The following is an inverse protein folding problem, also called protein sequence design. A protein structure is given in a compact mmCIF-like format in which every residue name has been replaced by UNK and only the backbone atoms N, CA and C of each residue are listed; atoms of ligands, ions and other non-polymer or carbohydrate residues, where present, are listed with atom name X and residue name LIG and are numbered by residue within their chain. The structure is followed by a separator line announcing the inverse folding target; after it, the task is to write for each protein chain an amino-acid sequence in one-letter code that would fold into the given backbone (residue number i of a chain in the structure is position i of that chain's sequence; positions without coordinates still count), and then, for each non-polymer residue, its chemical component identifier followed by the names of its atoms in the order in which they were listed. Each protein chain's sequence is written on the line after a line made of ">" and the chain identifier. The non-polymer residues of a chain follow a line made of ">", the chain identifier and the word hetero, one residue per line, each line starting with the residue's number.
data_IF_234850599621
#
_entry.id   IF_234850599621
#
_cell.length_a   1.000
_cell.length_b   1.000
_cell.length_c   1.000
_cell.angle_alpha   90.00
_cell.angle_beta   90.00
_cell.angle_gamma   90.00
#
_symmetry.space_group_name_H-M   'P 1'
#
loop_
_entity.id
_entity.type
_entity.pdbx_description
1 polymer ?
#
# COMPACT_ATOMS: atom_id res chain seq x y z
N UNK A 1 -22.12 72.13 -1.51
CA UNK A 1 -20.64 72.52 -2.08
C UNK A 1 -19.55 71.85 -1.03
N UNK A 2 -19.13 70.60 -1.02
CA UNK A 2 -17.54 70.34 -0.60
C UNK A 2 -17.49 70.16 0.87
N UNK A 3 -16.70 69.38 1.25
CA UNK A 3 -15.34 69.22 2.25
C UNK A 3 -15.97 69.10 3.56
N UNK A 4 -14.82 68.42 4.27
CA UNK A 4 -13.93 67.40 4.15
C UNK A 4 -13.83 66.19 5.23
N UNK A 5 -13.34 64.88 4.61
CA UNK A 5 -13.10 63.97 6.12
C UNK A 5 -12.26 64.46 7.13
N UNK A 6 -12.45 63.95 8.36
CA UNK A 6 -11.76 62.81 8.60
C UNK A 6 -12.19 61.69 9.81
N UNK A 7 -11.77 60.51 9.07
CA UNK A 7 -11.72 59.27 9.69
C UNK A 7 -10.69 59.14 10.31
N UNK A 8 -11.04 58.10 12.07
CA UNK A 8 -9.37 56.80 12.17
C UNK A 8 -10.48 56.42 13.09
N UNK A 9 -10.81 55.16 12.57
CA UNK A 9 -10.47 53.82 12.83
C UNK A 9 -10.71 52.98 13.77
N UNK A 10 -11.72 52.35 14.25
CA UNK A 10 -11.66 51.52 15.14
C UNK A 10 -11.28 50.09 14.39
N UNK A 11 -9.98 49.63 14.92
CA UNK A 11 -9.56 48.25 14.13
C UNK A 11 -10.38 47.74 14.99
N UNK A 12 -11.69 46.66 14.40
CA UNK A 12 -12.07 45.18 15.43
C UNK A 12 -10.82 44.15 14.86
N UNK A 13 -10.04 43.56 15.29
CA UNK A 13 -8.97 42.70 15.24
C UNK A 13 -10.13 41.43 15.42
N UNK A 14 -10.51 40.91 13.90
CA UNK A 14 -11.12 39.46 13.63
C UNK A 14 -10.31 38.47 14.29
N UNK A 15 -9.85 37.99 15.49
CA UNK A 15 -9.17 36.80 15.57
C UNK A 15 -9.81 35.85 14.53
N UNK A 16 -9.39 35.27 13.27
CA UNK A 16 -9.38 34.45 12.48
C UNK A 16 -8.67 32.96 13.43
N UNK A 17 -9.70 32.15 14.37
CA UNK A 17 -9.18 31.30 14.37
C UNK A 17 -9.10 29.84 13.47
N UNK A 18 -7.61 30.01 13.10
CA UNK A 18 -7.88 28.39 12.23
C UNK A 18 -7.83 27.26 12.95
N UNK A 19 -8.91 26.55 12.71
CA UNK A 19 -9.21 25.36 13.02
C UNK A 19 -8.13 24.54 12.72
N UNK A 20 -6.94 23.99 13.02
CA UNK A 20 -6.55 23.17 12.32
C UNK A 20 -6.61 21.79 12.47
N UNK A 21 -7.84 21.25 11.28
CA UNK A 21 -8.04 19.86 11.01
C UNK A 21 -6.66 18.62 10.93
N UNK A 22 -6.29 18.35 12.08
CA UNK A 22 -5.79 17.25 11.78
C UNK A 22 -6.50 15.90 11.07
N UNK A 23 -5.80 16.13 9.69
CA UNK A 23 -6.38 14.54 9.07
C UNK A 23 -5.21 13.90 9.92
N UNK A 24 -5.96 12.73 10.31
CA UNK A 24 -5.92 10.96 10.63
C UNK A 24 -4.92 10.80 9.48
N UNK A 25 -3.67 10.55 10.32
CA UNK A 25 -2.67 10.53 9.48
C UNK A 25 -3.08 8.95 9.05
N UNK A 26 -2.75 8.73 7.52
CA UNK A 26 -2.82 6.82 7.32
C UNK A 26 -1.71 6.32 7.79
N UNK A 27 -1.56 5.22 8.60
CA UNK A 27 -0.89 4.41 10.00
C UNK A 27 -0.28 4.09 8.48
N UNK A 28 1.38 4.39 8.36
CA UNK A 28 2.39 4.13 7.61
C UNK A 28 2.61 2.12 8.06
N UNK A 29 2.71 1.28 6.95
CA UNK A 29 2.70 0.11 7.75
C UNK A 29 4.15 0.26 7.99
N UNK A 30 4.18 -0.66 8.99
CA UNK A 30 5.76 -0.85 9.88
C UNK A 30 6.22 -2.53 9.37
N UNK A 31 7.34 -2.60 8.48
CA UNK A 31 8.11 -3.12 7.93
C UNK A 31 8.80 -4.61 9.49
N UNK A 32 9.08 -5.64 8.54
CA UNK A 32 9.80 -6.63 9.48
C UNK A 32 10.97 -5.99 10.08
N UNK A 33 11.80 -5.10 10.04
CA UNK A 33 12.92 -4.44 10.63
C UNK A 33 12.37 -3.13 11.18
N UNK A 34 11.18 -2.88 11.66
CA UNK A 34 10.88 -1.68 12.44
C UNK A 34 10.49 -0.33 11.45
N UNK A 35 11.32 -0.40 10.79
CA UNK A 35 11.06 1.06 9.55
C UNK A 35 9.47 0.81 9.02
N UNK A 36 9.09 1.70 8.19
CA UNK A 36 7.98 2.34 8.08
C UNK A 36 7.66 2.84 6.30
N UNK A 37 7.19 2.49 5.74
CA UNK A 37 6.27 3.18 4.55
C UNK A 37 4.89 3.47 4.33
N UNK A 38 4.56 4.52 3.49
CA UNK A 38 3.11 5.28 2.18
C UNK A 38 3.35 3.91 1.16
N UNK A 39 1.98 3.16 0.97
CA UNK A 39 2.06 3.29 0.16
C UNK A 39 1.53 4.21 -0.73
N UNK A 40 2.18 4.55 -1.75
CA UNK A 40 1.62 6.35 -2.71
C UNK A 40 1.11 5.20 -4.27
N UNK A 41 -0.14 5.58 -4.56
CA UNK A 41 -0.58 5.37 -5.54
C UNK A 41 -1.21 6.93 -6.11
N UNK A 42 -1.32 6.74 -7.57
CA UNK A 42 -1.81 7.92 -8.62
C UNK A 42 -1.74 9.46 -7.84
N UNK A 43 -0.74 9.15 -7.11
CA UNK A 43 -0.03 10.43 -6.64
C UNK A 43 -0.57 10.83 -4.73
N UNK A 44 -1.51 9.63 -4.23
CA UNK A 44 -1.84 10.18 -2.94
C UNK A 44 -1.23 8.46 -1.93
N UNK A 45 -1.55 9.03 -0.90
CA UNK A 45 -1.14 7.71 -0.07
C UNK A 45 -2.60 6.71 -0.21
N UNK A 46 -2.52 5.49 -0.27
CA UNK A 46 -3.39 4.75 0.26
C UNK A 46 -3.69 4.07 1.41
N UNK A 47 -4.97 4.30 1.43
CA UNK A 47 -5.38 4.42 3.12
C UNK A 47 -5.52 2.46 3.71
N UNK A 48 -4.59 2.37 4.86
CA UNK A 48 -4.89 0.90 5.32
C UNK A 48 -5.62 0.86 6.37
N UNK A 49 -6.48 0.05 6.28
CA UNK A 49 -7.50 -0.51 7.23
C UNK A 49 -7.25 -2.04 8.12
N UNK A 50 -7.86 -1.79 9.57
CA UNK A 50 -7.94 -3.36 9.90
C UNK A 50 -9.26 -4.03 9.83
N UNK A 51 -9.32 -5.21 9.11
CA UNK A 51 -10.23 -5.80 8.72
C UNK A 51 -11.24 -6.14 9.51
N UNK A 52 -12.66 -5.96 9.51
CA UNK A 52 -13.78 -6.93 10.50
C UNK A 52 -14.09 -8.35 9.99
N UNK A 53 -14.48 -9.34 10.86
CA UNK A 53 -14.61 -10.84 10.57
C UNK A 53 -16.05 -11.08 9.38
N UNK A 54 -16.81 -10.08 8.81
CA UNK A 54 -17.58 -9.55 8.14
C UNK A 54 -17.36 -8.94 6.54
N UNK A 55 -15.97 -8.83 7.13
CA UNK A 55 -15.42 -7.95 5.35
C UNK A 55 -14.96 -9.28 4.73
N UNK A 56 -14.68 -8.87 2.95
CA UNK A 56 -14.69 -9.94 1.92
C UNK A 56 -13.33 -10.18 2.25
N UNK A 57 -12.50 -9.78 2.71
CA UNK A 57 -10.76 -10.66 3.14
C UNK A 57 -11.06 -11.79 3.68
N UNK A 58 -11.89 -11.59 4.94
CA UNK A 58 -11.99 -12.91 5.66
C UNK A 58 -13.20 -14.28 4.95
N UNK A 59 -13.87 -13.28 4.49
CA UNK A 59 -14.99 -14.29 3.39
C UNK A 59 -13.79 -14.97 2.26
N UNK A 60 -13.13 -14.42 1.75
CA UNK A 60 -11.98 -15.01 0.84
C UNK A 60 -11.08 -15.76 1.49
N UNK A 61 -10.71 -15.70 3.17
CA UNK A 61 -9.54 -16.23 3.37
C UNK A 61 -8.19 -15.26 3.07
N UNK A 62 -8.44 -14.48 2.65
CA UNK A 62 -7.18 -13.83 2.02
C UNK A 62 -6.49 -13.01 3.47
N UNK A 63 -5.10 -12.72 3.10
CA UNK A 63 -4.37 -11.46 4.08
C UNK A 63 -4.77 -10.77 3.87
N UNK A 64 -4.67 -10.33 3.01
CA UNK A 64 -4.88 -8.75 2.69
C UNK A 64 -5.51 -8.43 1.21
N UNK A 65 -6.17 -7.51 0.88
CA UNK A 65 -6.78 -6.94 -0.45
C UNK A 65 -6.33 -5.40 -0.72
N UNK A 66 -6.03 -5.03 -1.48
CA UNK A 66 -6.23 -3.97 -2.05
C UNK A 66 -7.89 -3.63 -2.60
N UNK A 67 -8.96 -2.56 -2.43
CA UNK A 67 -10.21 -2.55 -2.79
C UNK A 67 -9.98 -1.28 -3.30
N UNK A 68 -10.80 -1.32 -4.34
CA UNK A 68 -10.95 0.59 -4.77
C UNK A 68 -11.80 1.45 -4.03
N UNK A 69 -11.76 2.41 -3.69
CA UNK A 69 -12.34 3.63 -3.62
C UNK A 69 -13.26 4.40 -4.31
N UNK A 70 -13.82 5.77 -3.90
CA UNK A 70 -14.50 6.87 -5.07
C UNK A 70 -13.14 7.51 -5.31
N UNK A 71 -12.03 7.52 -4.64
CA UNK A 71 -10.66 8.82 -5.20
C UNK A 71 -9.73 7.34 -5.15
N UNK A 72 -9.58 6.47 -5.14
CA UNK A 72 -8.46 5.70 -5.03
C UNK A 72 -8.21 4.33 -4.97
N UNK A 73 -7.57 3.44 -3.79
CA UNK A 73 -7.73 2.43 -3.08
C UNK A 73 -7.55 2.58 -1.90
N UNK A 74 -7.54 1.15 -1.13
CA UNK A 74 -7.34 1.08 0.32
C UNK A 74 -6.85 -0.20 0.53
N UNK A 75 -6.13 -0.57 1.19
CA UNK A 75 -5.33 -1.84 1.70
C UNK A 75 -6.39 -2.08 3.01
N UNK A 76 -6.88 -3.39 2.99
CA UNK A 76 -7.32 -3.80 3.93
C UNK A 76 -6.95 -5.20 4.32
N UNK A 77 -6.84 -5.12 5.84
CA UNK A 77 -6.05 -6.20 6.47
C UNK A 77 -6.71 -7.23 7.28
N UNK A 78 -6.21 -8.17 6.81
CA UNK A 78 -6.66 -9.43 8.33
C UNK A 78 -5.49 -9.73 8.89
N UNK A 79 -5.38 -8.92 9.80
CA UNK A 79 -4.06 -8.68 10.63
C UNK A 79 -4.26 -9.67 11.83
N UNK A 80 -5.48 -10.65 11.74
CA UNK A 80 -5.44 -11.90 12.40
C UNK A 80 -4.95 -13.40 11.37
N UNK A 81 -4.77 -13.39 10.13
CA UNK A 81 -4.45 -14.23 8.89
C UNK A 81 -2.75 -13.41 9.20
N UNK A 82 -2.53 -12.29 9.09
CA UNK A 82 -1.15 -11.65 8.50
C UNK A 82 -0.03 -11.92 9.86
N UNK A 83 -0.76 -11.97 11.13
CA UNK A 83 0.70 -12.59 11.84
C UNK A 83 1.09 -13.83 12.32
N UNK A 84 0.10 -14.86 11.01
CA UNK A 84 0.71 -16.72 11.32
C UNK A 84 1.91 -16.34 10.15
N UNK A 85 1.93 -15.19 9.55
CA UNK A 85 3.04 -15.34 8.68
C UNK A 85 4.39 -15.11 9.04
N UNK A 86 5.44 -15.44 8.36
CA UNK A 86 6.61 -14.77 8.62
C UNK A 86 7.20 -13.30 8.43
N UNK A 87 7.73 -12.90 8.89
CA UNK A 87 7.92 -11.64 9.01
C UNK A 87 8.37 -11.07 7.33
N UNK A 88 9.07 -11.58 6.36
CA UNK A 88 9.16 -11.43 5.18
C UNK A 88 7.79 -11.68 4.41
N UNK A 89 7.09 -12.34 4.38
CA UNK A 89 5.98 -12.33 3.90
C UNK A 89 4.96 -11.29 4.32
N UNK A 90 4.85 -10.41 5.40
CA UNK A 90 4.40 -9.77 5.78
C UNK A 90 4.60 -7.80 4.62
N UNK A 91 6.16 -7.99 4.52
CA UNK A 91 7.01 -6.57 3.81
C UNK A 91 6.01 -6.92 2.34
N UNK A 92 6.28 -8.39 2.31
CA UNK A 92 6.19 -9.14 0.68
C UNK A 92 4.36 -8.56 0.69
N UNK A 93 3.57 -8.94 1.12
CA UNK A 93 1.94 -8.66 0.68
C UNK A 93 2.25 -7.32 1.09
N UNK A 94 2.89 -6.48 1.82
CA UNK A 94 2.48 -5.11 1.65
C UNK A 94 3.18 -4.24 0.31
N UNK A 95 4.18 -4.42 -0.27
CA UNK A 95 4.52 -4.37 -1.58
C UNK A 95 3.38 -4.93 -2.76
N UNK A 96 3.32 -6.08 -2.44
CA UNK A 96 2.39 -7.09 -3.22
C UNK A 96 0.73 -6.68 -3.32
N UNK A 97 0.17 -5.53 -2.51
CA UNK A 97 -1.15 -5.19 -2.29
C UNK A 97 -0.97 -3.77 -2.83
N UNK A 98 0.62 -3.05 -2.65
CA UNK A 98 0.28 -1.69 -2.93
C UNK A 98 0.57 -1.75 -4.71
N UNK A 99 1.07 -2.81 -5.06
CA UNK A 99 1.29 -3.37 -6.80
C UNK A 99 -0.03 -3.09 -7.36
N UNK A 100 -1.23 -4.00 -6.80
CA UNK A 100 -2.30 -3.88 -6.81
C UNK A 100 -2.95 -2.61 -7.26
N UNK A 101 -2.77 -1.43 -6.34
CA UNK A 101 -2.35 -0.06 -6.27
C UNK A 101 -2.78 1.01 -7.28
N UNK A 102 -1.01 0.71 -7.49
CA UNK A 102 -0.34 1.12 -8.49
C UNK A 102 -0.50 0.94 -9.68
N UNK A 103 -1.05 -0.16 -10.08
CA UNK A 103 -1.03 -0.58 -11.65
C UNK A 103 -2.34 -1.44 -12.28
N UNK A 104 -3.41 -0.54 -11.14
CA UNK A 104 -5.06 -1.07 -10.78
C UNK A 104 -4.89 -2.40 -11.59
N UNK A 105 -4.71 -3.64 -11.37
CA UNK A 105 -4.50 -4.76 -11.53
C UNK A 105 -5.62 -5.61 -11.11
N UNK A 106 -5.87 -6.43 -11.24
CA UNK A 106 -6.48 -7.90 -10.82
C UNK A 106 -5.82 -9.05 -11.14
N UNK A 107 -4.24 -8.86 -11.72
CA UNK A 107 -3.52 -10.25 -12.06
C UNK A 107 -2.71 -10.28 -10.85
N UNK A 108 -2.60 -11.39 -9.91
CA UNK A 108 -1.87 -11.59 -9.19
C UNK A 108 -0.30 -11.77 -9.04
N UNK A 109 0.56 -12.48 -10.33
CA UNK A 109 1.15 -12.65 -10.78
C UNK A 109 2.15 -11.64 -11.09
N UNK A 110 1.43 -10.53 -12.02
CA UNK A 110 1.27 -8.94 -12.37
C UNK A 110 1.70 -8.27 -11.02
N UNK A 111 1.23 -8.21 -9.99
CA UNK A 111 1.23 -7.21 -8.50
C UNK A 111 2.52 -8.25 -7.99
N UNK A 112 2.73 -9.58 -7.84
CA UNK A 112 3.74 -10.00 -6.94
C UNK A 112 4.93 -9.21 -7.84
N UNK A 113 4.80 -10.03 -9.39
CA UNK A 113 6.00 -8.90 -9.69
C UNK A 113 6.70 -8.05 -9.37
N UNK A 114 5.32 -6.91 -9.74
CA UNK A 114 5.75 -5.26 -9.41
C UNK A 114 5.94 -5.22 -7.83
N UNK A 115 5.66 -5.63 -7.49
CA UNK A 115 5.73 -5.92 -6.01
C UNK A 115 7.01 -6.27 -5.18
N UNK A 116 7.75 -7.45 -5.83
CA UNK A 116 9.41 -7.46 -5.70
C UNK A 116 10.12 -7.12 -6.11
N UNK A 117 9.86 -6.31 -7.18
CA UNK A 117 11.05 -5.25 -8.16
C UNK A 117 10.93 -3.83 -7.13
N UNK A 118 9.62 -3.35 -6.20
CA UNK A 118 9.56 -2.70 -5.19
C UNK A 118 10.65 -2.64 -4.17
N UNK A 119 9.99 -3.90 -3.56
CA UNK A 119 10.75 -4.60 -2.10
C UNK A 119 12.07 -4.40 -2.41
N UNK A 120 12.78 -4.95 -3.70
CA UNK A 120 14.39 -4.99 -4.24
C UNK A 120 14.75 -3.18 -3.89
N UNK A 121 13.72 -2.53 -4.97
CA UNK A 121 14.28 -1.11 -4.86
C UNK A 121 14.58 -0.47 -3.56
N UNK A 122 13.64 -0.62 -2.85
CA UNK A 122 13.57 -0.41 -1.37
C UNK A 122 14.42 -0.40 -0.34
N UNK A 123 15.39 -1.73 -0.33
CA UNK A 123 16.19 -2.41 -0.15
C UNK A 123 15.88 -3.36 1.18
N UNK A 124 14.30 -3.80 0.81
CA UNK A 124 13.58 -4.79 2.05
C UNK A 124 13.79 -5.98 1.08
N UNK A 125 13.94 -6.65 -0.41
CA UNK A 125 14.67 -7.64 -0.57
C UNK A 125 16.04 -7.73 -1.34
N UNK A 126 16.13 -8.98 -1.28
CA UNK A 126 17.84 -9.75 -1.99
C UNK A 126 17.82 -11.33 -1.40
N UNK A 127 18.85 -11.12 -1.86
CA UNK A 127 18.85 -13.08 -1.80
C UNK A 127 18.57 -13.53 -0.34
N UNK A 128 19.16 -13.58 0.50
CA UNK A 128 18.74 -14.21 1.61
C UNK A 128 17.03 -13.67 2.41
N UNK A 129 16.16 -13.19 1.67
CA UNK A 129 14.97 -12.77 2.18
C UNK A 129 13.94 -13.39 0.91
N UNK A 130 14.76 -13.46 -0.43
CA UNK A 130 13.85 -14.18 -1.28
C UNK A 130 13.92 -15.94 -1.36
N UNK A 131 15.28 -15.98 -0.54
CA UNK A 131 15.37 -17.31 -0.23
C UNK A 131 14.21 -18.11 1.09
N UNK A 132 14.19 -17.10 1.72
CA UNK A 132 13.01 -17.35 2.90
C UNK A 132 11.55 -17.13 2.17
N UNK A 133 11.24 -16.30 1.57
CA UNK A 133 9.63 -16.65 0.56
C UNK A 133 9.91 -17.91 -0.44
N UNK A 134 11.04 -18.38 -1.07
CA UNK A 134 11.29 -19.84 -1.87
C UNK A 134 10.48 -20.82 -0.69
N UNK A 135 11.24 -20.56 0.53
CA UNK A 135 10.81 -21.89 1.44
C UNK A 135 9.51 -21.12 1.72
N UNK A 136 8.93 -20.40 2.16
CA UNK A 136 7.71 -20.07 2.30
C UNK A 136 6.16 -20.79 1.28
N UNK A 137 6.45 -20.52 0.23
CA UNK A 137 6.06 -20.88 -1.14
C UNK A 137 6.45 -22.54 -1.05
N UNK A 138 7.33 -23.18 -1.08
CA UNK A 138 7.90 -24.48 -1.26
C UNK A 138 8.58 -24.59 -2.18
N UNK A 139 9.25 -26.10 -2.28
CA UNK A 139 10.36 -26.13 -3.57
C UNK A 139 9.21 -26.47 -4.84
N UNK A 140 10.52 -25.84 -5.88
CA UNK A 140 9.49 -25.73 -6.90
C UNK A 140 8.36 -25.47 -7.78
N UNK A 141 7.74 -24.22 -6.20
CA UNK A 141 6.35 -23.73 -6.59
C UNK A 141 6.34 -22.72 -8.20
N UNK A 142 5.93 -23.03 -8.93
CA UNK A 142 5.39 -22.23 -10.15
C UNK A 142 5.48 -20.99 -10.49
N UNK A 143 4.22 -20.91 -9.00
CA UNK A 143 3.82 -19.52 -9.11
C UNK A 143 5.34 -18.22 -8.24
N UNK A 144 5.50 -18.92 -7.58
CA UNK A 144 7.18 -18.30 -6.91
C UNK A 144 7.77 -17.93 -8.39
N UNK A 145 8.32 -19.18 -9.22
CA UNK A 145 8.91 -19.00 -9.76
C UNK A 145 8.78 -18.00 -11.05
N UNK A 146 7.61 -17.83 -11.54
CA UNK A 146 7.47 -17.34 -12.18
C UNK A 146 7.03 -15.69 -11.95
N UNK A 147 6.77 -15.48 -10.67
CA UNK A 147 7.19 -14.40 -10.36
C UNK A 147 8.55 -13.79 -9.84
N UNK A 148 9.78 -14.68 -9.76
CA UNK A 148 11.01 -14.03 -9.60
C UNK A 148 11.20 -13.85 -11.22
N UNK A 149 10.79 -14.86 -12.48
CA UNK A 149 11.27 -14.55 -13.61
C UNK A 149 10.62 -13.23 -14.27
N UNK A 150 9.61 -12.71 -14.00
CA UNK A 150 9.01 -11.36 -14.21
C UNK A 150 9.96 -10.64 -13.67
N UNK A 151 10.04 -11.02 -12.31
CA UNK A 151 11.17 -9.75 -11.10
C UNK A 151 12.80 -9.35 -11.68
N UNK A 152 12.98 -10.45 -12.37
CA UNK A 152 14.30 -10.73 -13.16
C UNK A 152 14.34 -9.62 -14.85
N UNK A 153 12.99 -9.53 -15.07
CA UNK A 153 12.36 -8.92 -16.61
C UNK A 153 13.24 -9.70 -17.34
N UNK A 154 12.18 -11.38 -17.40
CA UNK A 154 12.38 -12.29 -18.21
C UNK A 154 10.47 -11.95 -18.80
N UNK A 155 10.20 -12.10 -19.91
CA UNK A 155 8.66 -11.98 -20.33
C UNK A 155 8.08 -13.39 -19.62
N UNK A 156 6.81 -12.84 -18.85
CA UNK A 156 5.64 -13.66 -18.19
C UNK A 156 6.03 -14.53 -18.75
N UNK A 157 5.79 -15.91 -18.67
CA UNK A 157 5.31 -17.52 -19.47
C UNK A 157 3.47 -17.05 -19.51
N UNK A 158 2.94 -15.81 -19.44
CA UNK A 158 1.83 -15.76 -20.46
C UNK A 158 1.66 -16.01 -21.47
N UNK A 159 1.90 -16.96 -22.24
CA UNK A 159 1.51 -17.36 -23.92
C UNK A 159 0.51 -18.66 -23.04
N UNK A 160 -0.02 -18.57 -22.32
CA UNK A 160 -1.30 -19.90 -22.07
C UNK A 160 -2.39 -18.64 -22.06
N UNK A 161 -2.90 -17.72 -22.70
CA UNK A 161 -4.90 -17.29 -22.98
C UNK A 161 -5.52 -18.81 -22.81
N UNK A 162 -6.36 -19.51 -22.24
CA UNK A 162 -7.62 -19.90 -22.19
C UNK A 162 -8.54 -19.72 -21.51
#
# INVERSE_FOLDING_TARGET
>A
MDALRKALTHARFLSIAWLVVVSPSAMAFIFADGTHADCIARGATVMEAEASPGDVVYQLGRVAIAAPTASGYRIVWNTNKLKTLPPEMHDFIFFHECAHARLPTTDELRANCAGLKEMRSAGKAGFAVEAKLAAFYGPRNSYWENTLTCANGGKDGAGASQ
#
